data_IF_604415616059
#
_entry.id   IF_604415616059
#
_cell.length_a   1.000
_cell.length_b   1.000
_cell.length_c   1.000
_cell.angle_alpha   90.00
_cell.angle_beta   90.00
_cell.angle_gamma   90.00
#
_symmetry.space_group_name_H-M   'P 1'
#
loop_
_entity.id
_entity.type
_entity.pdbx_description
1 polymer ?
#
# COMPACT_ATOMS: atom_id res chain seq x y z
N UNK A 1 56.01 -4.32 51.08
CA UNK A 1 56.10 -5.59 50.39
C UNK A 1 54.63 -6.28 50.14
N UNK A 2 54.08 -5.73 48.70
CA UNK A 2 52.85 -6.89 48.87
C UNK A 2 51.15 -5.97 48.88
N UNK A 3 51.15 -5.13 48.01
CA UNK A 3 49.63 -5.24 47.57
C UNK A 3 49.02 -6.19 47.33
N UNK A 4 47.38 -6.68 47.14
CA UNK A 4 46.76 -7.29 46.85
C UNK A 4 45.21 -5.99 46.09
N UNK A 5 44.92 -5.45 45.74
CA UNK A 5 44.20 -5.59 44.03
C UNK A 5 42.90 -6.51 44.31
N UNK A 6 42.02 -6.20 44.74
CA UNK A 6 41.21 -5.90 43.66
C UNK A 6 39.70 -7.28 43.08
N UNK A 7 38.87 -6.94 43.40
CA UNK A 7 37.63 -7.66 42.31
C UNK A 7 36.45 -6.46 42.27
N UNK A 8 36.50 -5.37 41.41
CA UNK A 8 35.44 -4.85 40.39
C UNK A 8 34.84 -5.27 39.89
N UNK A 9 33.36 -5.46 40.05
CA UNK A 9 32.38 -6.34 38.79
C UNK A 9 31.78 -5.24 38.07
N UNK A 10 32.77 -5.01 36.86
CA UNK A 10 32.25 -3.81 35.55
C UNK A 10 31.16 -5.25 34.83
N UNK A 11 29.69 -4.60 34.99
CA UNK A 11 28.84 -5.62 34.35
C UNK A 11 28.88 -4.84 32.86
N UNK A 12 29.47 -5.06 31.96
CA UNK A 12 29.75 -4.66 30.64
C UNK A 12 28.74 -4.64 29.99
N UNK A 13 27.20 -4.37 29.92
CA UNK A 13 26.28 -4.52 29.38
C UNK A 13 25.95 -3.76 27.94
N UNK A 14 26.89 -5.02 26.92
CA UNK A 14 27.03 -4.21 25.24
C UNK A 14 25.36 -4.21 25.18
N UNK A 15 24.29 -2.93 25.09
CA UNK A 15 23.86 -2.96 24.64
C UNK A 15 24.02 -2.39 22.98
N UNK A 16 23.61 -3.77 22.38
CA UNK A 16 23.97 -3.40 20.89
C UNK A 16 23.09 -2.82 20.25
N UNK A 17 22.64 -1.15 20.46
CA UNK A 17 21.75 -0.57 19.64
C UNK A 17 21.55 -1.33 18.56
N UNK A 18 20.45 -1.24 17.73
CA UNK A 18 20.00 -1.52 17.04
C UNK A 18 20.28 -0.66 15.63
N UNK A 19 21.71 -1.68 14.64
CA UNK A 19 21.34 -0.64 14.00
C UNK A 19 20.92 -0.16 12.89
N UNK A 20 20.18 1.61 13.01
CA UNK A 20 19.59 2.28 11.95
C UNK A 20 19.78 1.86 10.25
N UNK A 21 19.56 0.88 10.25
CA UNK A 21 19.35 0.38 8.58
C UNK A 21 18.48 1.15 7.87
N UNK A 22 18.40 2.62 8.00
CA UNK A 22 17.09 3.27 7.75
C UNK A 22 17.55 3.47 5.65
N UNK A 23 17.37 2.27 5.14
CA UNK A 23 17.94 1.88 3.31
C UNK A 23 16.90 2.92 3.24
N UNK A 24 16.59 3.42 2.27
CA UNK A 24 15.72 4.02 0.98
C UNK A 24 15.60 3.18 -0.12
N UNK A 25 14.18 3.39 0.11
CA UNK A 25 13.58 2.25 -1.35
C UNK A 25 12.54 2.90 -2.00
N UNK A 26 12.52 3.07 -3.15
CA UNK A 26 11.79 3.50 -4.07
C UNK A 26 10.24 2.15 -4.73
N UNK A 27 9.38 2.38 -4.62
CA UNK A 27 8.44 1.51 -4.89
C UNK A 27 7.85 2.23 -6.40
N UNK A 28 7.54 1.39 -7.09
CA UNK A 28 6.77 2.02 -8.39
C UNK A 28 5.71 1.20 -9.06
N UNK A 29 4.38 1.71 -9.20
CA UNK A 29 3.13 0.63 -9.47
C UNK A 29 2.91 1.69 -10.48
N UNK A 30 1.91 0.62 -11.11
CA UNK A 30 1.01 1.08 -12.29
C UNK A 30 -0.04 0.55 -12.37
N UNK A 31 -1.43 1.47 -12.38
CA UNK A 31 -2.92 1.29 -12.62
C UNK A 31 -3.07 1.70 -13.83
N UNK A 32 -3.92 0.77 -14.15
CA UNK A 32 -4.70 0.93 -15.48
C UNK A 32 -5.81 0.28 -15.47
N UNK A 33 -7.21 0.73 -16.25
CA UNK A 33 -8.44 0.50 -16.42
C UNK A 33 -8.84 -0.81 -16.30
N UNK A 34 -9.50 -1.02 -16.28
CA UNK A 34 -9.72 -3.01 -16.71
C UNK A 34 -10.11 -2.76 -18.33
N UNK A 35 -9.54 -3.66 -19.09
CA UNK A 35 -10.16 -3.41 -20.46
C UNK A 35 -11.10 -4.08 -20.80
N UNK A 36 -12.17 -3.13 -21.45
CA UNK A 36 -13.84 -3.46 -21.83
C UNK A 36 -13.85 -4.94 -22.65
N UNK A 37 -12.58 -4.85 -23.17
CA UNK A 37 -12.24 -6.50 -23.86
C UNK A 37 -10.54 -6.69 -24.56
N UNK A 38 -10.55 -7.99 -24.43
CA UNK A 38 -8.86 -8.31 -24.59
C UNK A 38 -8.22 -7.21 -25.53
N UNK A 39 -7.58 -6.49 -25.14
CA UNK A 39 -6.50 -5.80 -26.12
C UNK A 39 -7.23 -4.11 -26.41
N UNK A 40 -8.39 -4.07 -26.16
CA UNK A 40 -8.77 -2.79 -26.18
C UNK A 40 -7.49 -1.56 -25.82
N UNK A 41 -7.84 -0.55 -26.51
CA UNK A 41 -7.18 0.62 -25.80
C UNK A 41 -7.31 1.12 -24.52
N UNK A 42 -6.42 1.21 -23.47
CA UNK A 42 -6.31 1.75 -22.16
C UNK A 42 -6.85 3.13 -22.37
N UNK A 43 -8.39 4.17 -21.76
CA UNK A 43 -8.42 5.56 -22.08
C UNK A 43 -7.47 5.87 -20.96
N UNK A 44 -7.19 5.71 -19.38
CA UNK A 44 -6.24 6.38 -18.84
C UNK A 44 -5.42 5.01 -18.64
N UNK A 45 -4.26 5.91 -17.75
CA UNK A 45 -3.34 4.93 -16.57
C UNK A 45 -3.28 5.74 -15.37
N UNK A 46 -2.38 4.95 -14.57
CA UNK A 46 -1.71 5.90 -13.69
C UNK A 46 -0.27 5.45 -13.21
N UNK A 47 0.74 6.02 -13.06
CA UNK A 47 1.79 5.78 -12.39
C UNK A 47 2.21 6.18 -11.02
N UNK A 48 2.76 5.65 -10.49
CA UNK A 48 2.70 5.78 -8.71
C UNK A 48 4.23 5.51 -8.85
N UNK A 49 5.00 6.53 -7.99
CA UNK A 49 6.66 6.40 -7.62
C UNK A 49 5.99 7.00 -6.09
N UNK A 50 6.51 6.01 -5.30
CA UNK A 50 6.56 6.45 -3.91
C UNK A 50 8.48 6.59 -3.53
N UNK A 51 9.20 6.96 -2.42
CA UNK A 51 10.11 7.22 -2.06
C UNK A 51 9.69 7.01 -0.37
N UNK A 52 10.38 5.34 -0.05
CA UNK A 52 9.64 5.22 1.47
C UNK A 52 10.97 4.54 2.09
N UNK A 53 11.36 5.08 3.65
CA UNK A 53 11.94 5.13 4.22
C UNK A 53 11.67 3.87 5.93
N UNK A 54 12.55 3.34 5.62
CA UNK A 54 12.13 1.48 6.38
C UNK A 54 11.44 0.91 5.65
N UNK A 55 11.47 0.23 4.40
CA UNK A 55 10.52 -0.40 3.71
C UNK A 55 9.58 -1.74 4.39
N UNK A 56 10.15 -2.10 4.94
CA UNK A 56 10.05 -3.26 5.94
C UNK A 56 8.99 -2.55 7.42
N UNK A 57 9.22 -1.72 7.69
CA UNK A 57 8.16 -1.08 8.52
C UNK A 57 6.84 -0.80 7.90
N UNK A 58 7.38 0.10 6.86
CA UNK A 58 5.90 0.31 5.82
C UNK A 58 4.97 -0.95 5.73
N UNK A 59 5.78 -2.10 5.28
CA UNK A 59 5.11 -3.41 4.65
C UNK A 59 3.97 -3.86 5.88
N UNK A 60 4.55 -3.62 7.00
CA UNK A 60 4.29 -4.33 8.25
C UNK A 60 2.85 -3.17 8.65
N UNK A 61 3.04 -2.15 8.37
CA UNK A 61 1.92 -1.13 9.13
C UNK A 61 1.36 -0.56 7.58
N UNK A 62 1.46 -0.96 6.71
CA UNK A 62 0.80 -0.63 5.16
C UNK A 62 1.69 1.01 5.19
N UNK A 63 1.17 0.90 3.53
CA UNK A 63 1.53 2.13 2.83
C UNK A 63 -0.08 2.69 2.60
N UNK A 64 -0.90 3.45 3.29
CA UNK A 64 -2.10 3.79 3.05
C UNK A 64 -1.96 5.03 2.39
N UNK A 65 -2.57 5.08 1.51
CA UNK A 65 -2.95 6.81 1.04
C UNK A 65 -4.41 7.20 1.30
N UNK A 66 -4.69 8.57 0.66
CA UNK A 66 -6.41 8.41 0.87
C UNK A 66 -6.25 10.55 -0.23
N UNK A 67 -6.65 11.19 -0.20
CA UNK A 67 -6.79 12.51 -0.80
C UNK A 67 -6.48 13.32 0.16
N UNK A 68 -6.39 13.25 1.94
CA UNK A 68 -5.78 13.75 2.78
C UNK A 68 -4.71 13.90 2.85
N UNK A 69 -3.95 12.72 1.97
CA UNK A 69 -2.44 12.96 2.07
C UNK A 69 -2.09 14.09 1.14
N UNK A 70 -3.01 14.55 -0.02
CA UNK A 70 -2.39 15.53 -1.02
C UNK A 70 -2.09 16.50 -0.50
N UNK A 71 -0.49 16.90 -1.22
CA UNK A 71 -0.18 18.19 -1.17
C UNK A 71 -0.69 19.36 -2.05
N UNK A 72 -1.24 20.41 -1.96
CA UNK A 72 -1.91 20.87 -3.07
C UNK A 72 -0.97 21.58 -3.87
N UNK A 73 0.22 22.27 -3.38
CA UNK A 73 1.12 22.87 -3.93
C UNK A 73 2.20 22.37 -4.93
N UNK A 74 2.41 20.89 -4.88
CA UNK A 74 2.62 20.00 -5.78
C UNK A 74 2.01 19.46 -6.36
N UNK A 75 0.76 19.90 -6.92
CA UNK A 75 -0.48 19.43 -7.52
C UNK A 75 -0.48 20.10 -9.05
N UNK A 76 -0.61 19.51 -10.24
CA UNK A 76 -0.71 20.10 -11.36
C UNK A 76 -1.09 19.50 -12.44
N UNK A 77 -1.26 19.83 -13.78
CA UNK A 77 -1.64 18.75 -14.88
C UNK A 77 -1.08 19.83 -16.35
N UNK A 78 -0.64 18.87 -16.98
CA UNK A 78 -0.15 19.35 -18.47
C UNK A 78 -0.25 18.74 -19.30
N UNK A 79 0.02 18.90 -20.62
CA UNK A 79 0.37 17.93 -21.86
C UNK A 79 1.35 17.07 -21.55
N UNK A 80 1.37 15.62 -21.90
CA UNK A 80 2.59 14.74 -22.43
C UNK A 80 3.81 15.38 -23.29
N UNK A 81 4.58 15.00 -22.94
CA UNK A 81 5.80 14.92 -24.10
C UNK A 81 6.16 13.93 -24.75
N UNK A 82 6.91 13.87 -25.39
CA UNK A 82 7.25 12.79 -26.47
C UNK A 82 7.54 11.56 -25.79
N UNK A 83 7.96 11.48 -24.64
CA UNK A 83 8.36 10.59 -23.59
C UNK A 83 7.41 9.34 -23.38
N UNK A 84 6.24 9.77 -23.43
CA UNK A 84 4.72 8.98 -23.32
C UNK A 84 4.45 8.21 -24.46
N UNK A 85 4.47 7.02 -24.57
CA UNK A 85 3.79 6.27 -25.62
C UNK A 85 2.25 6.75 -26.10
N UNK A 86 2.63 7.15 -26.88
CA UNK A 86 1.26 7.65 -27.37
C UNK A 86 -0.12 6.08 -27.50
N UNK A 87 -0.98 6.53 -26.58
CA UNK A 87 -2.05 7.82 -27.09
C UNK A 87 -2.58 8.54 -25.60
N UNK A 88 -1.85 8.62 -24.85
CA UNK A 88 -1.81 10.01 -23.87
C UNK A 88 -1.36 11.05 -24.57
N UNK A 89 -2.36 12.16 -24.06
CA UNK A 89 -2.00 13.04 -24.73
C UNK A 89 -2.32 14.19 -23.34
N UNK A 90 -2.24 13.92 -22.12
CA UNK A 90 -2.41 15.33 -21.23
C UNK A 90 -1.83 14.36 -20.01
N UNK A 91 -1.39 15.13 -18.83
CA UNK A 91 -1.42 13.95 -17.05
C UNK A 91 -1.84 14.86 -16.54
N UNK A 92 -2.10 14.33 -15.42
CA UNK A 92 -2.41 15.40 -13.63
C UNK A 92 -1.22 14.46 -13.72
N UNK A 93 -1.00 15.46 -12.09
CA UNK A 93 0.41 15.02 -11.32
C UNK A 93 -0.36 15.17 -9.89
N UNK A 94 -0.25 14.30 -8.72
CA UNK A 94 -0.67 14.21 -7.16
C UNK A 94 0.68 13.96 -6.52
N UNK A 95 1.10 15.45 -5.61
CA UNK A 95 1.86 15.04 -4.58
C UNK A 95 1.52 14.57 -3.21
N UNK A 96 1.89 13.49 -2.84
CA UNK A 96 1.72 12.77 -1.80
C UNK A 96 2.19 12.92 -0.76
N UNK A 97 1.45 12.71 0.71
CA UNK A 97 2.84 13.08 1.96
C UNK A 97 2.29 11.91 3.02
N UNK A 98 2.89 11.31 3.64
CA UNK A 98 2.06 10.36 4.41
C UNK A 98 1.44 11.40 5.82
N UNK A 99 2.42 12.53 6.10
CA UNK A 99 2.01 13.39 6.86
C UNK A 99 1.94 14.89 5.81
N UNK A 100 0.78 15.24 5.32
CA UNK A 100 1.35 16.40 4.29
C UNK A 100 1.02 17.72 4.72
N UNK A 101 1.16 18.34 5.99
CA UNK A 101 1.20 19.52 6.92
C UNK A 101 3.13 19.09 7.20
N UNK A 102 3.66 18.54 7.06
CA UNK A 102 4.71 18.48 7.53
C UNK A 102 5.91 18.38 6.12
N UNK A 103 7.20 18.79 6.13
CA UNK A 103 8.53 18.27 5.82
C UNK A 103 8.56 17.04 5.23
N UNK A 104 8.66 16.72 4.15
CA UNK A 104 9.19 15.46 3.42
C UNK A 104 9.90 14.46 4.28
N UNK A 105 10.95 15.07 5.01
CA UNK A 105 12.12 14.03 5.45
C UNK A 105 11.55 13.39 6.63
N UNK A 106 10.33 14.19 7.56
CA UNK A 106 9.27 13.41 8.26
C UNK A 106 8.33 12.51 8.12
N UNK A 107 7.83 12.36 6.90
CA UNK A 107 7.19 10.84 6.39
C UNK A 107 7.88 9.70 6.28
N UNK A 108 7.46 8.79 6.34
CA UNK A 108 8.05 7.71 6.21
C UNK A 108 7.72 7.33 4.87
N UNK A 109 6.78 8.10 4.04
CA UNK A 109 6.78 7.82 2.52
C UNK A 109 6.04 9.37 2.24
N UNK A 110 6.68 9.41 0.75
CA UNK A 110 6.62 10.34 -0.02
C UNK A 110 6.11 9.88 -1.14
N UNK A 111 4.79 10.43 -2.34
CA UNK A 111 4.47 9.59 -3.51
C UNK A 111 4.13 11.05 -4.72
N UNK A 112 4.19 10.26 -5.46
CA UNK A 112 3.51 11.36 -6.94
C UNK A 112 2.75 10.37 -7.94
N UNK A 113 1.60 10.60 -8.22
CA UNK A 113 1.08 9.89 -9.16
C UNK A 113 0.88 10.10 -10.17
N UNK A 114 1.07 10.15 -11.37
CA UNK A 114 1.08 10.95 -12.37
C UNK A 114 -0.29 9.76 -13.39
N UNK A 115 -1.33 10.54 -13.40
CA UNK A 115 -2.38 10.13 -14.08
C UNK A 115 -2.03 10.34 -15.75
N UNK A 116 -2.22 9.44 -16.57
CA UNK A 116 -2.59 9.91 -18.13
C UNK A 116 -3.71 9.64 -18.46
N UNK A 117 -3.83 10.37 -19.39
CA UNK A 117 -5.23 10.21 -20.51
C UNK A 117 -4.92 10.34 -21.79
N UNK A 118 -5.89 10.31 -22.64
CA UNK A 118 -6.07 10.34 -23.37
C UNK A 118 -6.87 11.94 -24.19
N UNK A 119 -8.12 11.89 -23.08
CA UNK A 119 -9.26 13.17 -23.48
C UNK A 119 -8.80 13.85 -21.97
N UNK A 120 -9.03 15.65 -22.67
CA UNK A 120 -9.02 16.15 -20.99
C UNK A 120 -10.33 16.38 -20.28
N UNK A 121 -11.44 15.98 -20.44
CA UNK A 121 -12.47 15.58 -19.99
C UNK A 121 -12.42 14.63 -19.24
N UNK A 122 -11.31 13.47 -19.06
CA UNK A 122 -10.59 12.36 -18.33
C UNK A 122 -10.09 13.13 -17.03
N UNK A 123 -9.38 14.14 -17.27
CA UNK A 123 -8.73 14.65 -16.41
C UNK A 123 -9.97 15.37 -14.94
N UNK A 124 -10.98 15.41 -15.18
CA UNK A 124 -12.09 16.50 -14.54
C UNK A 124 -12.49 15.16 -13.70
N UNK A 125 -13.22 14.01 -14.28
CA UNK A 125 -13.66 12.51 -13.69
C UNK A 125 -12.75 11.75 -13.17
N UNK A 126 -11.53 11.64 -13.78
CA UNK A 126 -10.47 10.44 -12.46
C UNK A 126 -10.18 11.25 -12.23
N UNK A 127 -10.09 10.83 -10.16
CA UNK A 127 -9.72 11.10 -9.52
C UNK A 127 -9.06 10.18 -8.31
N UNK A 128 -8.09 10.44 -7.56
CA UNK A 128 -7.04 9.76 -6.66
C UNK A 128 -7.64 9.01 -5.51
N UNK A 129 -9.24 8.76 -5.45
CA UNK A 129 -10.55 8.26 -4.55
C UNK A 129 -11.09 7.54 -5.24
N UNK A 130 -11.28 7.35 -6.62
CA UNK A 130 -11.83 6.82 -7.84
C UNK A 130 -10.27 5.34 -8.23
N UNK A 131 -9.37 4.91 -7.63
CA UNK A 131 -8.29 4.52 -8.04
C UNK A 131 -8.74 3.04 -7.47
N UNK A 132 -8.89 2.01 -7.83
CA UNK A 132 -8.94 0.86 -7.22
C UNK A 132 -7.79 -0.74 -6.96
N UNK A 133 -7.64 -1.37 -6.08
CA UNK A 133 -6.29 -2.42 -6.27
C UNK A 133 -6.95 -3.49 -7.53
N UNK A 134 -7.87 -3.61 -7.73
CA UNK A 134 -7.96 -4.31 -9.39
C UNK A 134 -7.96 -3.76 -10.47
N UNK A 135 -7.44 -2.18 -10.31
CA UNK A 135 -6.83 -1.66 -11.35
C UNK A 135 -5.08 -1.49 -11.28
N UNK A 136 -4.78 -2.24 -10.14
CA UNK A 136 -3.13 -3.03 -10.17
C UNK A 136 -2.58 -3.51 -11.25
N UNK A 137 -1.70 -2.95 -12.07
CA UNK A 137 -1.10 -4.11 -13.36
C UNK A 137 0.10 -4.40 -13.12
N UNK A 138 0.66 -3.79 -12.20
CA UNK A 138 2.00 -4.21 -11.83
C UNK A 138 2.47 -3.25 -10.53
N UNK A 139 3.54 -4.22 -9.74
CA UNK A 139 4.26 -3.00 -8.58
C UNK A 139 5.69 -4.02 -7.97
N UNK A 140 6.52 -2.81 -7.84
CA UNK A 140 8.12 -3.31 -7.62
C UNK A 140 8.37 -2.57 -6.51
N UNK A 141 9.28 -2.64 -5.78
CA UNK A 141 10.32 -2.59 -4.82
C UNK A 141 11.68 -2.47 -5.26
N UNK A 142 12.39 -1.13 -5.31
CA UNK A 142 13.39 -1.24 -5.44
C UNK A 142 14.75 -0.50 -4.22
N UNK A 143 15.96 -1.63 -3.90
CA UNK A 143 16.36 -0.69 -2.92
C UNK A 143 17.37 0.26 -3.80
N UNK A 144 18.27 0.99 -2.78
CA UNK A 144 19.51 2.24 -3.33
C UNK A 144 20.15 1.87 -4.55
N UNK A 145 20.55 0.38 -4.33
CA UNK A 145 21.45 -0.11 -5.35
C UNK A 145 20.64 -0.67 -6.29
N UNK A 146 19.40 -0.32 -6.94
CA UNK A 146 18.68 -0.54 -7.57
C UNK A 146 18.50 -2.04 -7.65
N UNK A 147 18.37 -2.82 -6.64
CA UNK A 147 17.93 -4.54 -6.55
C UNK A 147 16.76 -4.29 -6.38
N UNK A 148 16.01 -5.13 -6.54
CA UNK A 148 14.71 -5.97 -6.64
C UNK A 148 14.45 -6.38 -5.05
N UNK A 149 13.68 -6.04 -4.63
CA UNK A 149 13.32 -6.43 -3.07
C UNK A 149 11.28 -7.23 -3.03
N UNK A 150 10.64 -6.36 -3.83
CA UNK A 150 9.35 -6.80 -4.08
C UNK A 150 9.13 -6.31 -5.72
N UNK A 151 8.13 -7.61 -5.77
CA UNK A 151 7.62 -7.43 -7.39
C UNK A 151 6.14 -8.09 -6.86
N UNK A 152 5.62 -7.41 -7.84
CA UNK A 152 4.02 -7.72 -8.52
C UNK A 152 3.98 -7.81 -9.95
N UNK A 153 3.30 -9.55 -10.62
CA UNK A 153 2.32 -8.73 -11.34
C UNK A 153 1.43 -10.16 -11.67
N UNK A 154 0.40 -9.27 -12.21
CA UNK A 154 -0.53 -10.42 -12.90
C UNK A 154 -0.07 -11.29 -14.10
N UNK A 155 0.97 -11.00 -14.56
CA UNK A 155 1.33 -11.82 -15.73
C UNK A 155 2.05 -13.58 -14.80
N UNK A 156 1.37 -14.32 -15.57
CA UNK A 156 1.92 -15.49 -15.13
C UNK A 156 3.34 -16.13 -15.67
N UNK A 157 3.85 -15.53 -16.56
CA UNK A 157 5.21 -15.48 -16.54
C UNK A 157 6.05 -14.59 -16.04
N UNK A 158 6.13 -14.22 -15.03
CA UNK A 158 6.72 -12.89 -14.01
C UNK A 158 6.00 -13.69 -12.72
N UNK A 159 7.55 -13.94 -11.75
CA UNK A 159 7.35 -14.43 -10.85
C UNK A 159 7.18 -13.33 -9.94
N UNK A 160 5.78 -13.45 -8.89
CA UNK A 160 5.71 -12.28 -7.63
C UNK A 160 6.64 -12.90 -6.94
N UNK A 161 7.19 -11.74 -5.85
CA UNK A 161 8.30 -12.37 -5.42
C UNK A 161 8.42 -10.97 -4.30
N UNK A 162 8.61 -11.42 -2.93
CA UNK A 162 9.03 -10.86 -1.44
C UNK A 162 9.88 -10.86 -0.85
N UNK A 163 11.25 -10.56 -0.39
CA UNK A 163 12.38 -10.96 0.07
C UNK A 163 12.57 -10.82 1.56
N UNK A 164 11.22 -10.25 1.99
CA UNK A 164 11.44 -10.17 3.54
C UNK A 164 10.46 -10.84 4.17
N UNK A 165 9.14 -11.14 3.98
CA UNK A 165 8.19 -11.95 4.62
C UNK A 165 7.36 -12.08 3.89
N UNK A 166 7.46 -13.48 3.86
CA UNK A 166 6.62 -14.77 3.02
C UNK A 166 5.11 -14.49 3.52
N UNK A 167 5.11 -13.98 4.45
CA UNK A 167 3.44 -13.77 4.73
C UNK A 167 2.95 -12.56 4.43
N UNK A 168 3.68 -11.51 3.79
CA UNK A 168 2.69 -10.78 3.10
C UNK A 168 3.66 -10.96 1.77
N UNK A 169 2.91 -11.95 1.00
CA UNK A 169 3.49 -12.11 -0.55
C UNK A 169 2.15 -12.01 -1.07
N UNK A 170 2.34 -11.44 -2.20
CA UNK A 170 1.70 -10.97 -3.12
C UNK A 170 0.25 -12.10 -3.48
N UNK A 171 0.69 -13.75 -3.03
CA UNK A 171 -0.51 -14.33 -3.92
C UNK A 171 -1.14 -14.65 -2.85
N UNK A 172 -1.16 -14.30 -1.71
CA UNK A 172 -1.78 -14.38 -0.12
C UNK A 172 -2.85 -13.18 0.05
N UNK A 173 -2.87 -12.63 -1.13
CA UNK A 173 -4.03 -11.27 -1.12
C UNK A 173 -3.26 -10.06 -0.37
N UNK A 174 -2.11 -10.51 0.17
CA UNK A 174 -1.58 -9.37 0.89
C UNK A 174 -1.31 -8.24 -0.19
N UNK A 175 -2.01 -6.89 0.46
CA UNK A 175 -2.03 -5.60 -0.29
C UNK A 175 -1.29 -4.75 0.87
N UNK A 176 -0.26 -4.85 1.43
CA UNK A 176 0.14 -3.79 2.38
C UNK A 176 0.77 -2.63 1.89
N UNK A 177 0.18 -2.23 0.36
CA UNK A 177 0.35 -0.62 0.03
C UNK A 177 -1.03 -0.24 -0.59
N UNK A 178 -2.22 -0.89 -0.41
CA UNK A 178 -3.30 -0.72 -0.62
C UNK A 178 -4.07 -0.35 0.63
N UNK A 179 -5.08 0.97 0.73
CA UNK A 179 -6.20 0.96 1.80
C UNK A 179 -6.96 -0.03 1.41
N UNK A 180 -6.75 -0.45 2.92
CA UNK A 180 -7.61 -1.79 3.16
C UNK A 180 -8.92 -0.75 3.58
N UNK A 181 -9.79 -1.33 3.53
CA UNK A 181 -12.05 -0.56 3.34
C UNK A 181 -11.54 -0.51 5.13
N UNK A 182 -11.80 1.16 5.21
CA UNK A 182 -11.61 1.20 6.73
C UNK A 182 -12.84 0.29 7.22
N UNK A 183 -12.78 -0.12 8.79
CA UNK A 183 -13.63 -1.01 8.93
C UNK A 183 -14.84 0.26 9.51
N UNK A 184 -16.51 -0.18 8.50
CA UNK A 184 -17.31 0.85 8.56
C UNK A 184 -17.79 0.49 10.10
N UNK A 185 -17.44 1.58 11.07
CA UNK A 185 -18.17 1.24 12.37
C UNK A 185 -17.99 0.09 13.18
N UNK A 186 -17.10 -0.15 14.09
CA UNK A 186 -17.27 -1.17 14.94
C UNK A 186 -18.61 -1.01 16.11
N UNK A 187 -19.17 -1.82 15.37
CA UNK A 187 -20.54 -2.27 16.02
C UNK A 187 -20.01 -3.14 17.42
N UNK A 188 -19.58 -2.69 18.60
CA UNK A 188 -19.19 -3.00 19.64
C UNK A 188 -21.03 -3.53 20.51
N UNK A 189 -21.03 -4.92 19.87
CA UNK A 189 -22.66 -5.43 20.20
C UNK A 189 -22.03 -5.83 21.40
N UNK A 190 -22.14 -4.89 22.67
CA UNK A 190 -22.12 -5.54 23.93
C UNK A 190 -23.44 -6.19 24.59
N UNK A 191 -22.84 -7.49 24.10
CA UNK A 191 -24.00 -9.33 24.52
C UNK A 191 -23.89 -9.08 25.73
N UNK A 192 -24.81 -8.17 26.72
CA UNK A 192 -25.55 -8.31 27.94
C UNK A 192 -25.81 -9.89 27.60
N UNK A 193 -25.44 -10.91 28.68
CA UNK A 193 -26.24 -12.50 29.00
C UNK A 193 -27.25 -11.79 29.89
N UNK A 194 -28.43 -13.00 29.01
CA UNK A 194 -29.60 -13.21 29.78
C UNK A 194 -29.84 -14.39 29.45
N UNK A 195 -29.80 -15.77 30.43
CA UNK A 195 -29.94 -16.83 29.93
C UNK A 195 -31.43 -17.37 30.42
N UNK A 196 -32.18 -18.26 30.12
CA UNK A 196 -33.70 -18.76 30.51
C UNK A 196 -34.23 -19.89 28.97
N UNK A 197 -33.85 -21.41 29.68
CA UNK A 197 -34.61 -22.18 29.08
C UNK A 197 -35.97 -21.99 28.97
N UNK A 198 -36.60 -22.79 27.88
CA UNK A 198 -37.57 -24.08 28.17
C UNK A 198 -38.02 -24.57 26.98
N UNK A 199 -38.20 -25.42 27.09
CA UNK A 199 -38.47 -26.56 25.85
C UNK A 199 -39.58 -26.50 25.72
N UNK A 200 -40.49 -26.58 23.96
CA UNK A 200 -41.89 -27.52 23.54
C UNK A 200 -41.62 -28.33 22.68
N UNK A 201 -41.28 -29.47 22.54
CA UNK A 201 -41.57 -30.01 22.01
C UNK A 201 -43.31 -30.31 21.09
N UNK A 202 -43.68 -30.01 19.93
CA UNK A 202 -44.88 -30.80 19.39
C UNK A 202 -44.73 -30.97 18.27
N UNK A 203 -44.98 -32.53 17.67
CA UNK A 203 -45.22 -33.03 16.36
C UNK A 203 -46.93 -33.05 16.19
N UNK A 204 -46.94 -32.84 14.53
CA UNK A 204 -48.24 -33.45 14.57
C UNK A 204 -47.92 -33.27 12.99
N UNK A 205 -47.76 -34.73 12.12
CA UNK A 205 -48.19 -34.82 10.48
C UNK A 205 -49.96 -34.66 10.68
N UNK A 206 -49.48 -34.35 9.01
CA UNK A 206 -50.53 -35.01 8.17
C UNK A 206 -50.54 -34.67 6.90
N UNK A 207 -49.86 -35.53 6.21
CA UNK A 207 -50.41 -35.50 4.77
C UNK A 207 -51.26 -35.44 3.87
N UNK A 208 -51.43 -35.76 2.38
CA UNK A 208 -52.05 -35.64 1.38
C UNK A 208 -52.96 -34.63 1.18
N UNK A 209 -52.83 -34.34 -0.79
CA UNK A 209 -52.78 -35.41 -1.72
C UNK A 209 -51.82 -34.32 -2.87
#
# INVERSE_FOLDING_TARGET
MATNAQLEDEATGSGSQPQSYTHDYRINMQLLPDPETPGAPRDWQVTCGFQCHDLLRVMRQGLFWTTSNIVPEGCFYTTTGDEIRKPYTMKRIWELRELPDKPKYQSRWVGTFNLYVTKSEQLRTIRLDMLSRENVFRCFAKGKDGLHVFNYSPSPSLANVNCWLDNLHPLDGSWWFWPMDSPAGGQHEESTGGGGYAEKLESTEYGLK
#
